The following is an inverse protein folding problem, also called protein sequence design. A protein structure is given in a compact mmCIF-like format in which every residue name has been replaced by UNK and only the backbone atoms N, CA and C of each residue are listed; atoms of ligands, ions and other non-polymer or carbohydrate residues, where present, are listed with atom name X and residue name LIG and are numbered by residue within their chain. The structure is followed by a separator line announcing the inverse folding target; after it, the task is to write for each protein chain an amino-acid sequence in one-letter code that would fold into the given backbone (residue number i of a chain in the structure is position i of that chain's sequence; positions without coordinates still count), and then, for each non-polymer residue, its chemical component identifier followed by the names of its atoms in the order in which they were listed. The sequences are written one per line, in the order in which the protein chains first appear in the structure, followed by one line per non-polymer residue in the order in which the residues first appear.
data_IF_992520915115
#
_entry.id   IF_992520915115
#
_cell.length_a   1.000
_cell.length_b   1.000
_cell.length_c   1.000
_cell.angle_alpha   90.00
_cell.angle_beta   90.00
_cell.angle_gamma   90.00
#
_symmetry.space_group_name_H-M   'P 1'
#
loop_
_entity.id
_entity.type
_entity.pdbx_description
1 polymer ?
#
# COMPACT_ATOMS: atom_id res chain seq x y z
N UNK A 1 -13.27 -12.35 -10.98
CA UNK A 1 -12.34 -11.52 -10.58
C UNK A 1 -12.30 -10.17 -10.06
N UNK A 2 -12.67 -9.73 -8.80
CA UNK A 2 -13.57 -8.16 -8.16
C UNK A 2 -12.85 -7.25 -8.73
N UNK A 3 -13.86 -6.29 -9.74
CA UNK A 3 -13.14 -4.97 -10.00
C UNK A 3 -12.99 -3.81 -8.42
N UNK A 4 -12.26 -3.12 -8.78
CA UNK A 4 -12.39 -1.75 -8.12
C UNK A 4 -13.72 -1.04 -8.30
N UNK A 5 -14.35 -0.10 -7.39
CA UNK A 5 -15.17 0.62 -7.42
C UNK A 5 -14.90 1.92 -8.21
N UNK A 6 -15.70 2.72 -8.39
CA UNK A 6 -15.51 4.09 -8.93
C UNK A 6 -15.24 4.81 -8.07
N UNK A 7 -14.73 6.26 -8.49
CA UNK A 7 -14.10 7.10 -7.53
C UNK A 7 -15.64 8.22 -7.01
N UNK A 8 -15.81 8.48 -6.09
CA UNK A 8 -16.70 9.59 -5.49
C UNK A 8 -16.61 10.59 -6.20
N UNK A 9 -17.56 11.13 -6.21
CA UNK A 9 -17.46 12.93 -6.16
C UNK A 9 -15.95 13.61 -6.03
N UNK A 10 -15.60 13.40 -5.05
CA UNK A 10 -13.99 14.23 -4.84
C UNK A 10 -12.99 13.13 -5.24
N UNK A 11 -13.02 12.43 -6.49
CA UNK A 11 -12.20 11.62 -6.71
C UNK A 11 -11.39 10.67 -5.84
N UNK A 12 -11.97 10.26 -5.00
CA UNK A 12 -11.67 9.25 -4.13
C UNK A 12 -12.07 8.07 -3.77
N UNK A 13 -11.85 7.15 -3.99
CA UNK A 13 -12.77 5.75 -3.60
C UNK A 13 -13.44 5.42 -2.37
N UNK A 14 -14.76 5.35 -2.31
CA UNK A 14 -15.68 4.86 -1.34
C UNK A 14 -14.73 4.66 0.07
N UNK A 15 -15.66 5.44 1.27
CA UNK A 15 -15.22 4.29 2.42
C UNK A 15 -14.79 2.96 2.49
N UNK A 16 -14.15 2.38 2.80
CA UNK A 16 -14.29 0.89 3.14
C UNK A 16 -12.66 0.21 2.42
N UNK A 17 -12.84 -1.24 2.95
CA UNK A 17 -11.04 -1.49 2.55
C UNK A 17 -11.34 -2.52 1.48
N UNK A 18 -11.11 -1.75 0.29
CA UNK A 18 -11.89 -2.84 -1.32
C UNK A 18 -10.24 -3.54 -1.68
N UNK A 19 -10.66 -4.92 -1.29
CA UNK A 19 -9.99 -5.87 -1.64
C UNK A 19 -9.73 -6.27 -3.33
N UNK A 20 -8.16 -6.40 -3.88
CA UNK A 20 -8.26 -6.72 -5.13
C UNK A 20 -6.58 -6.90 -5.45
N UNK A 21 -6.47 -7.69 -6.06
CA UNK A 21 -5.40 -8.71 -7.03
C UNK A 21 -4.66 -7.36 -7.42
N UNK A 22 -3.09 -7.70 -7.85
CA UNK A 22 -2.04 -6.97 -7.57
C UNK A 22 -2.40 -6.13 -8.92
N UNK A 23 -2.36 -7.05 -10.47
CA UNK A 23 -2.64 -6.58 -11.75
C UNK A 23 -3.98 -5.83 -12.13
N UNK A 24 -5.37 -6.11 -10.81
CA UNK A 24 -5.99 -5.64 -10.81
C UNK A 24 -5.96 -4.03 -10.86
N UNK A 25 -4.99 -3.69 -9.47
CA UNK A 25 -4.90 -2.41 -9.06
C UNK A 25 -4.23 -1.53 -9.87
N UNK A 26 -2.54 -2.61 -10.50
CA UNK A 26 -1.71 -1.73 -11.27
C UNK A 26 -2.61 -1.13 -12.99
N UNK A 27 -3.71 -2.19 -13.36
CA UNK A 27 -4.29 -1.65 -14.43
C UNK A 27 -4.95 -0.52 -14.18
N UNK A 28 -5.99 -0.63 -13.16
CA UNK A 28 -7.04 0.64 -13.08
C UNK A 28 -6.35 1.98 -12.02
N UNK A 29 -5.40 2.09 -11.64
CA UNK A 29 -4.67 3.29 -11.74
C UNK A 29 -3.38 3.95 -12.00
N UNK A 30 -2.92 3.27 -13.52
CA UNK A 30 -2.00 3.33 -13.97
C UNK A 30 -1.64 4.27 -15.42
N UNK A 31 -2.97 4.64 -15.42
CA UNK A 31 -3.46 5.24 -16.59
C UNK A 31 -2.90 6.09 -17.34
N UNK A 32 -1.73 6.65 -16.85
CA UNK A 32 -1.04 7.80 -17.11
C UNK A 32 0.80 7.65 -17.07
N UNK A 33 1.20 8.18 -17.89
CA UNK A 33 3.07 7.83 -18.09
C UNK A 33 2.99 8.27 -16.46
N UNK A 34 2.54 9.32 -15.95
CA UNK A 34 3.10 9.75 -14.58
C UNK A 34 2.64 7.95 -13.13
N UNK A 35 1.35 7.75 -13.88
CA UNK A 35 0.90 6.88 -12.75
C UNK A 35 1.90 5.37 -13.29
N UNK A 36 1.74 5.07 -14.50
CA UNK A 36 2.65 3.81 -14.78
C UNK A 36 4.05 3.54 -14.24
N UNK A 37 5.13 4.64 -14.15
CA UNK A 37 6.40 4.89 -13.28
C UNK A 37 5.95 4.42 -11.59
N UNK A 38 4.86 5.09 -11.33
CA UNK A 38 4.72 4.58 -9.80
C UNK A 38 4.35 3.43 -9.37
N UNK A 39 3.23 3.12 -10.88
CA UNK A 39 2.53 1.03 -10.71
C UNK A 39 3.63 0.04 -10.82
N UNK A 40 5.17 1.04 -11.39
CA UNK A 40 6.55 -0.50 -11.10
C UNK A 40 6.47 -0.58 -10.22
N UNK A 41 6.84 0.90 -9.15
CA UNK A 41 7.51 1.07 -7.94
C UNK A 41 6.45 0.02 -6.89
N UNK A 42 5.00 0.28 -6.89
CA UNK A 42 4.20 -0.37 -6.03
C UNK A 42 4.78 -1.97 -6.28
N UNK A 43 4.58 -2.11 -7.57
CA UNK A 43 4.51 -3.64 -8.45
C UNK A 43 6.27 -4.13 -7.79
N UNK A 44 7.75 -3.26 -7.85
CA UNK A 44 8.54 -4.20 -7.44
C UNK A 44 8.54 -4.07 -5.51
N UNK A 45 8.00 -3.26 -4.81
CA UNK A 45 7.67 -3.28 -3.48
C UNK A 45 6.53 -4.38 -2.87
N UNK A 46 5.94 -4.80 -3.60
CA UNK A 46 4.86 -5.92 -3.21
C UNK A 46 5.79 -6.97 -3.25
N UNK A 47 6.58 -7.32 -4.69
CA UNK A 47 7.53 -8.81 -5.27
C UNK A 47 8.55 -8.55 -3.46
N UNK A 48 9.36 -7.40 -3.46
CA UNK A 48 10.29 -7.76 -2.21
C UNK A 48 9.25 -8.00 -0.90
N UNK A 49 8.14 -7.31 -1.03
CA UNK A 49 7.39 -7.54 0.63
C UNK A 49 7.64 -9.17 0.93
N UNK A 50 7.08 -9.32 -0.39
CA UNK A 50 6.29 -10.96 -0.47
C UNK A 50 7.52 -11.73 -0.36
N UNK A 51 8.77 -11.22 -0.73
CA UNK A 51 10.48 -12.74 -0.61
C UNK A 51 10.34 -12.74 0.51
N UNK A 52 10.22 -11.83 2.02
CA UNK A 52 10.68 -12.45 2.98
C UNK A 52 10.00 -13.62 3.30
N UNK A 53 8.23 -13.52 3.10
CA UNK A 53 7.25 -15.40 3.78
C UNK A 53 6.82 -14.99 4.82
N UNK A 54 6.74 -13.49 4.76
CA UNK A 54 5.96 -12.97 6.31
C UNK A 54 5.18 -12.12 6.47
N UNK A 55 4.56 -11.64 5.07
CA UNK A 55 3.70 -10.57 4.67
C UNK A 55 2.41 -10.89 5.18
N UNK A 56 1.89 -10.01 6.10
CA UNK A 56 0.46 -10.57 6.57
C UNK A 56 -0.64 -10.00 5.69
N UNK A 57 -0.77 -8.70 5.57
CA UNK A 57 -1.68 -7.94 4.81
C UNK A 57 -0.87 -6.50 4.08
N UNK A 58 -1.19 -6.31 2.69
CA UNK A 58 -0.35 -5.07 1.73
C UNK A 58 -1.60 -4.00 1.32
N UNK A 59 -1.41 -3.05 1.92
CA UNK A 59 -2.50 -1.52 2.06
C UNK A 59 -2.15 -0.67 1.02
N UNK A 60 -2.70 -0.17 0.07
CA UNK A 60 -2.27 0.83 -0.53
C UNK A 60 -3.16 2.15 0.17
N UNK A 61 -2.30 3.06 -0.33
CA UNK A 61 -3.57 4.30 0.61
C UNK A 61 -3.01 5.42 -0.10
N UNK A 62 -3.24 6.56 -0.04
CA UNK A 62 -3.39 7.82 -0.25
C UNK A 62 -3.47 8.36 -1.97
N UNK A 63 -2.84 9.41 -2.63
CA UNK A 63 -2.69 10.11 -3.56
C UNK A 63 -2.91 9.02 -4.79
N UNK A 64 -2.13 7.94 -4.66
CA UNK A 64 -1.67 6.95 -6.07
C UNK A 64 -3.17 6.24 -6.58
N UNK A 65 -4.01 6.32 -5.58
CA UNK A 65 -5.19 5.35 -5.55
C UNK A 65 -6.65 6.04 -5.57
N UNK A 66 -6.43 7.64 -6.36
CA UNK A 66 -7.49 8.53 -6.33
C UNK A 66 -7.09 8.98 -7.99
N UNK A 67 -7.98 10.18 -8.10
CA UNK A 67 -8.14 10.53 -9.33
C UNK A 67 -7.66 11.81 -9.65
N UNK A 68 -6.69 11.94 -8.62
CA UNK A 68 -5.42 12.80 -8.83
C UNK A 68 -4.63 12.70 -10.12
N UNK A 69 -4.45 13.49 -11.10
CA UNK A 69 -4.00 13.35 -11.94
C UNK A 69 -2.42 13.24 -12.25
N UNK A 70 -1.31 13.69 -11.21
CA UNK A 70 0.25 13.71 -10.75
C UNK A 70 0.29 13.10 -9.55
N UNK A 71 0.16 11.71 -8.92
CA UNK A 71 0.49 11.55 -7.85
C UNK A 71 2.50 11.98 -7.77
N UNK A 72 2.59 12.05 -6.25
CA UNK A 72 3.84 12.25 -6.41
C UNK A 72 4.62 11.16 -6.32
N UNK A 73 4.01 10.27 -5.00
CA UNK A 73 4.49 8.45 -4.69
C UNK A 73 3.25 8.03 -4.67
N UNK A 74 3.45 6.45 -3.82
CA UNK A 74 2.67 5.07 -3.77
C UNK A 74 2.62 5.23 -1.60
N UNK A 75 1.69 5.60 -1.03
CA UNK A 75 1.81 4.94 0.11
C UNK A 75 1.16 3.88 0.28
N UNK A 76 1.96 3.10 1.29
CA UNK A 76 2.02 1.79 1.70
C UNK A 76 2.34 1.00 3.13
N UNK A 77 0.78 0.53 3.36
CA UNK A 77 0.95 0.22 5.00
C UNK A 77 0.95 -1.50 4.70
N UNK A 78 2.26 -2.29 5.49
CA UNK A 78 2.81 -3.14 5.60
C UNK A 78 2.15 -3.77 7.19
N UNK A 79 1.08 -4.85 6.77
CA UNK A 79 1.24 -5.92 8.25
C UNK A 79 2.06 -6.66 8.30
N UNK A 80 2.84 -7.66 9.03
CA UNK A 80 4.08 -7.94 9.13
C UNK A 80 3.42 -9.17 10.22
N UNK A 81 3.57 -10.55 9.93
CA UNK A 81 3.90 -11.58 10.95
C UNK A 81 4.79 -11.46 12.25
N UNK A 82 4.37 -11.93 12.98
CA UNK A 82 5.41 -11.48 14.11
C UNK A 82 6.77 -11.86 14.36
N UNK A 83 7.00 -13.01 13.44
CA UNK A 83 7.84 -13.91 13.29
C UNK A 83 8.64 -13.39 12.40
N UNK A 84 8.37 -12.11 11.59
CA UNK A 84 9.16 -11.34 10.88
C UNK A 84 10.84 -10.84 11.58
N UNK A 85 11.50 -10.81 11.23
CA UNK A 85 13.07 -9.80 11.60
C UNK A 85 13.56 -9.77 10.60
N UNK A 86 13.46 -7.92 10.13
CA UNK A 86 14.15 -7.48 9.25
C UNK A 86 15.83 -7.61 9.01
N UNK A 87 16.84 -8.55 9.91
CA UNK A 87 18.10 -8.55 10.09
C UNK A 87 17.67 -10.13 9.34
N UNK A 88 17.16 -10.20 9.14
CA UNK A 88 17.35 -11.63 8.29
C UNK A 88 17.12 -11.97 6.71
N UNK A 89 16.87 -10.63 6.30
CA UNK A 89 15.51 -10.27 4.82
C UNK A 89 16.80 -9.85 4.25
N UNK A 90 16.84 -10.43 2.73
CA UNK A 90 17.88 -10.09 1.82
C UNK A 90 17.91 -8.46 2.05
N UNK A 91 19.18 -7.61 1.45
CA UNK A 91 20.03 -6.75 1.44
C UNK A 91 18.76 -5.59 0.60
N UNK A 92 18.41 -5.99 -0.45
CA UNK A 92 17.45 -5.50 -1.29
C UNK A 92 15.87 -5.34 -0.68
N UNK A 93 15.64 -6.24 -0.19
CA UNK A 93 14.26 -6.07 0.76
C UNK A 93 14.05 -5.50 1.65
N UNK A 94 15.37 -4.86 2.62
CA UNK A 94 15.23 -4.56 3.74
C UNK A 94 15.06 -3.06 3.76
N UNK A 95 15.41 -2.49 2.34
CA UNK A 95 14.81 -1.24 1.96
C UNK A 95 13.45 -1.06 1.94
N UNK A 96 12.76 -1.89 2.03
CA UNK A 96 11.04 -1.54 2.07
C UNK A 96 10.63 -1.44 3.59
N UNK A 97 11.45 -1.45 4.10
CA UNK A 97 11.19 -1.34 5.71
C UNK A 97 11.49 -0.14 6.54
N UNK A 98 13.10 -0.01 5.73
CA UNK A 98 13.44 1.82 6.40
C UNK A 98 12.62 2.81 5.26
N UNK A 99 12.12 3.10 6.40
CA UNK A 99 10.83 4.59 5.36
C UNK A 99 11.90 5.52 4.57
N UNK A 100 12.96 6.07 5.10
CA UNK A 100 13.98 7.08 4.51
C UNK A 100 14.65 6.12 3.37
N UNK A 101 15.38 5.03 3.39
CA UNK A 101 15.54 4.09 2.10
C UNK A 101 14.44 3.97 0.82
N UNK A 102 13.07 3.89 1.65
CA UNK A 102 12.56 3.17 0.66
C UNK A 102 11.66 4.69 -0.25
N UNK A 103 11.49 5.88 0.55
CA UNK A 103 11.20 7.04 -0.22
C UNK A 103 12.37 7.11 -0.95
N UNK A 104 13.54 7.34 -0.60
CA UNK A 104 14.93 7.61 -1.41
C UNK A 104 15.28 7.06 -2.63
N UNK A 105 15.68 5.30 -2.50
CA UNK A 105 15.78 4.16 -3.44
C UNK A 105 14.63 4.01 -4.18
N UNK A 106 13.17 3.57 -3.66
CA UNK A 106 12.35 2.83 -4.13
C UNK A 106 11.22 4.10 -4.45
N UNK A 107 11.15 4.88 -4.03
CA UNK A 107 9.81 5.76 -4.93
C UNK A 107 8.50 5.60 -3.82
N UNK A 108 8.44 5.35 -2.67
CA UNK A 108 7.32 5.60 -1.86
C UNK A 108 7.71 5.43 -0.84
N UNK A 109 6.76 6.07 0.16
CA UNK A 109 6.07 5.93 1.35
C UNK A 109 5.50 4.63 2.35
N UNK A 110 6.37 3.78 2.62
CA UNK A 110 6.45 2.34 2.94
C UNK A 110 6.13 2.85 5.03
N UNK A 111 5.15 2.16 5.58
CA UNK A 111 5.02 2.08 6.89
C UNK A 111 4.61 0.37 7.03
N UNK A 112 4.94 -0.05 8.35
CA UNK A 112 4.82 -1.38 8.52
C UNK A 112 4.89 -1.74 10.14
N UNK A 113 4.00 -2.82 10.38
CA UNK A 113 4.53 -3.02 11.71
C UNK A 113 4.55 -4.58 11.86
N UNK A 114 4.37 -5.12 12.38
CA UNK A 114 4.27 -6.66 13.51
C UNK A 114 2.69 -6.52 14.00
N UNK A 115 2.18 -8.02 13.59
CA UNK A 115 0.62 -8.29 13.88
C UNK A 115 0.44 -7.74 15.59
N UNK A 116 1.33 -8.19 15.69
CA UNK A 116 1.39 -7.91 18.10
C UNK A 116 1.39 -6.49 18.29
N UNK A 117 1.73 -5.57 17.48
CA UNK A 117 2.22 -4.08 17.60
C UNK A 117 0.90 -3.13 17.21
N UNK A 118 -0.59 -3.82 16.78
CA UNK A 118 -1.43 -3.67 16.04
C UNK A 118 -2.23 -3.41 17.29
N UNK A 119 -2.22 -2.07 18.01
CA UNK A 119 -2.89 -1.60 19.38
C UNK A 119 -4.46 -1.39 18.84
N UNK A 120 -5.42 -1.82 19.58
CA UNK A 120 -6.89 -1.98 19.47
C UNK A 120 -7.14 -2.97 18.52
N UNK A 121 -6.17 -3.40 18.19
CA UNK A 121 -6.66 -4.52 16.90
C UNK A 121 -6.13 -4.20 15.30
N UNK A 122 -5.81 -5.64 15.01
CA UNK A 122 -6.09 -5.37 13.63
C UNK A 122 -6.48 -4.65 12.70
N UNK A 123 -7.75 -4.90 12.57
CA UNK A 123 -8.89 -4.47 11.83
C UNK A 123 -8.86 -2.80 11.75
N UNK A 124 -8.73 -2.08 12.94
CA UNK A 124 -9.15 -0.68 13.81
C UNK A 124 -7.90 -0.23 12.95
N UNK A 125 -6.52 -0.94 13.05
CA UNK A 125 -4.83 -0.05 12.96
C UNK A 125 -5.17 0.06 11.50
N UNK A 126 -5.81 -0.97 10.20
CA UNK A 126 -6.16 -0.76 8.78
C UNK A 126 -7.01 0.35 8.33
N UNK A 127 -8.13 -0.02 9.18
CA UNK A 127 -9.30 1.14 8.88
C UNK A 127 -8.59 2.07 9.04
N UNK A 128 -7.84 2.72 10.17
CA UNK A 128 -7.18 4.39 10.21
C UNK A 128 -6.78 4.67 9.10
N UNK A 129 -5.90 3.85 8.31
CA UNK A 129 -5.31 4.92 6.67
C UNK A 129 -6.55 5.05 6.04
N UNK A 130 -7.78 5.24 6.26
CA UNK A 130 -8.81 5.72 5.45
C UNK A 130 -8.53 7.25 5.54
N UNK A 131 -8.19 7.80 7.05
CA UNK A 131 -8.06 8.94 7.37
C UNK A 131 -7.38 9.88 7.11
N UNK A 132 -7.82 10.91 5.98
CA UNK A 132 -7.27 11.76 5.08
C UNK A 132 -6.68 12.85 6.46
N UNK A 133 -5.49 13.74 6.01
CA UNK A 133 -4.97 14.94 6.48
C UNK A 133 -6.14 15.56 7.02
N UNK A 134 -7.10 16.02 6.30
CA UNK A 134 -7.66 16.89 6.51
C UNK A 134 -9.29 16.48 7.78
N UNK A 135 -9.20 15.05 7.96
CA UNK A 135 -9.87 14.65 8.96
C UNK A 135 -11.12 13.82 8.27
N UNK A 136 -11.19 13.88 6.95
CA UNK A 136 -12.22 13.33 6.21
C UNK A 136 -11.58 11.90 5.86
N UNK A 137 -12.81 10.98 5.26
CA UNK A 137 -12.44 9.48 5.07
C UNK A 137 -12.48 9.43 3.88
N UNK A 138 -11.73 8.06 3.33
CA UNK A 138 -11.39 7.89 1.52
C UNK A 138 -11.42 6.43 1.92
N UNK A 139 -11.87 5.73 0.99
CA UNK A 139 -11.59 4.46 0.42
C UNK A 139 -9.93 3.74 0.69
N UNK A 140 -9.67 2.81 0.66
CA UNK A 140 -8.18 1.93 1.14
C UNK A 140 -8.24 1.07 0.04
N UNK A 141 -7.44 0.55 -0.67
CA UNK A 141 -7.38 -0.93 -1.15
C UNK A 141 -6.16 -2.52 -0.49
N UNK A 142 -6.51 -3.08 -0.23
CA UNK A 142 -6.04 -4.12 -0.03
C UNK A 142 -6.06 -5.20 -0.76
N UNK A 143 -4.10 -5.65 -1.24
CA UNK A 143 -3.96 -6.37 -2.55
C UNK A 143 -4.08 -7.76 -1.97
N UNK A 144 -4.95 -8.70 -2.63
CA UNK A 144 -5.23 -10.14 -1.65
C UNK A 144 -4.01 -11.27 -1.65
N UNK A 145 -3.01 -10.61 -2.70
CA UNK A 145 -1.88 -11.84 -3.18
C UNK A 145 -1.07 -11.82 -2.64
N UNK A 146 -0.59 -12.31 -1.36
CA UNK A 146 0.38 -12.45 -0.24
C UNK A 146 1.92 -13.35 -0.24
#
# INVERSE_FOLDING_TARGET
MKALPQFNERGDLPEGIHAAKLEVVLAHFAATPRRAVIARRLERIHALARSTGHLARFIVFGSFITAKDEPNDVDIFLLMEDSFDVSKVSTEARLVFDHAAAQNLLGASVFWIRRAAALGGETATIAHWQIKRDGGKRGIVEVTEL
#
